data_IF_797127743204
#
_entry.id   IF_797127743204
#
_cell.length_a   1.000
_cell.length_b   1.000
_cell.length_c   1.000
_cell.angle_alpha   90.00
_cell.angle_beta   90.00
_cell.angle_gamma   90.00
#
_symmetry.space_group_name_H-M   'P 1'
#
loop_
_entity.id
_entity.type
_entity.pdbx_description
1 polymer ?
#
# COMPACT_ATOMS: atom_id res chain seq x y z
N UNK A 1 -13.21 -10.27 -3.50
CA UNK A 1 -11.17 -10.70 -3.10
C UNK A 1 -10.59 -9.55 -3.51
N UNK A 2 -9.96 -8.87 -2.38
CA UNK A 2 -9.18 -7.63 -3.23
C UNK A 2 -7.15 -8.05 -3.30
N UNK A 3 -7.26 -9.22 -2.50
CA UNK A 3 -5.82 -10.01 -2.66
C UNK A 3 -5.60 -10.87 -3.30
N UNK A 4 -5.80 -11.43 -4.56
CA UNK A 4 -6.12 -13.10 -5.17
C UNK A 4 -5.06 -13.09 -6.34
N UNK A 5 -4.50 -11.81 -6.63
CA UNK A 5 -3.36 -11.94 -7.39
C UNK A 5 -2.38 -10.90 -7.32
N UNK A 6 -0.78 -11.21 -7.21
CA UNK A 6 0.11 -9.74 -7.31
C UNK A 6 -0.09 -8.72 -8.01
N UNK A 7 -0.48 -7.62 -7.29
CA UNK A 7 -0.53 -6.07 -7.55
C UNK A 7 0.95 -6.09 -8.15
N UNK A 8 0.97 -5.57 -9.79
CA UNK A 8 1.83 -5.08 -10.28
C UNK A 8 1.74 -3.42 -10.42
N UNK A 9 2.41 -2.66 -9.80
CA UNK A 9 2.71 -1.08 -10.39
C UNK A 9 2.68 -1.24 -11.73
N UNK A 10 3.68 -1.68 -12.33
CA UNK A 10 4.48 -1.69 -13.64
C UNK A 10 3.58 -2.27 -15.16
N UNK A 11 2.49 -3.12 -14.67
CA UNK A 11 2.09 -3.58 -15.92
C UNK A 11 1.44 -2.50 -16.87
N UNK A 12 1.48 -2.21 -17.98
CA UNK A 12 1.09 -1.92 -19.00
C UNK A 12 -0.64 -2.76 -18.75
N UNK A 13 -1.64 -2.02 -18.68
CA UNK A 13 -3.12 -2.79 -18.61
C UNK A 13 -3.66 -3.46 -20.01
N UNK A 14 -3.56 -4.28 -20.04
CA UNK A 14 -4.56 -4.81 -20.93
C UNK A 14 -5.74 -5.41 -20.58
N UNK A 15 -6.82 -5.46 -21.05
CA UNK A 15 -8.51 -5.02 -21.04
C UNK A 15 -8.42 -4.21 -19.59
N UNK A 16 -8.87 -3.18 -19.93
CA UNK A 16 -9.86 -1.78 -19.11
C UNK A 16 -8.96 -1.00 -18.48
N UNK A 17 -8.03 -0.32 -19.53
CA UNK A 17 -6.99 0.76 -19.15
C UNK A 17 -7.40 2.19 -18.70
N UNK A 18 -6.66 1.77 -17.40
CA UNK A 18 -6.35 3.57 -16.84
C UNK A 18 -6.32 4.59 -17.53
N UNK A 19 -6.90 5.49 -17.85
CA UNK A 19 -6.62 6.41 -18.24
C UNK A 19 -5.34 7.08 -18.61
N UNK A 20 -4.29 7.25 -19.80
CA UNK A 20 -3.21 7.73 -19.75
C UNK A 20 -2.90 8.61 -19.33
N UNK A 21 -2.20 8.38 -17.61
CA UNK A 21 -2.26 10.21 -17.16
C UNK A 21 -2.11 10.22 -15.69
N UNK A 22 -3.18 8.45 -15.64
CA UNK A 22 -3.53 8.92 -13.74
C UNK A 22 -2.38 7.94 -12.93
N UNK A 23 -1.23 8.56 -12.75
CA UNK A 23 -0.28 7.78 -11.68
C UNK A 23 -0.99 7.27 -10.40
N UNK A 24 -0.70 6.77 -9.49
CA UNK A 24 -0.84 6.10 -8.01
C UNK A 24 -0.63 7.30 -7.18
N UNK A 25 -1.32 7.96 -6.75
CA UNK A 25 -0.60 8.88 -5.67
C UNK A 25 -0.54 8.31 -4.43
N UNK A 26 -0.84 7.00 -3.69
CA UNK A 26 -0.77 6.94 -2.20
C UNK A 26 -1.61 5.23 -2.21
N UNK A 27 -0.18 4.24 -1.83
CA UNK A 27 -1.15 3.22 -2.01
C UNK A 27 -1.41 2.69 -0.21
N UNK A 28 -2.01 2.12 0.06
CA UNK A 28 -2.65 1.62 1.65
C UNK A 28 -3.08 0.11 1.74
N UNK A 29 -2.29 -0.42 2.07
CA UNK A 29 -1.82 -1.97 2.59
C UNK A 29 -2.48 -2.76 3.62
N UNK A 30 -3.45 -3.34 3.48
CA UNK A 30 -3.80 -3.77 4.99
C UNK A 30 -4.41 -5.57 4.73
N UNK A 31 -4.11 -6.05 5.41
CA UNK A 31 -4.99 -7.59 5.91
C UNK A 31 -6.10 -7.91 6.28
N UNK A 32 -6.99 -8.81 6.22
CA UNK A 32 -8.36 -8.75 6.78
C UNK A 32 -8.17 -8.97 7.65
N UNK A 33 -9.88 -8.45 8.50
CA UNK A 33 -9.92 -8.59 10.20
C UNK A 33 -11.49 -9.37 10.80
N UNK A 34 -11.50 -9.96 11.76
CA UNK A 34 -12.11 -10.88 12.16
C UNK A 34 -12.35 -12.39 11.64
N UNK A 35 -13.26 -13.14 12.17
CA UNK A 35 -13.19 -14.49 12.10
C UNK A 35 -13.21 -14.89 10.89
N UNK A 36 -12.42 -15.80 9.80
CA UNK A 36 -12.33 -16.24 8.40
C UNK A 36 -11.10 -15.40 7.73
N UNK A 37 -10.60 -14.40 8.13
CA UNK A 37 -10.12 -13.83 7.84
C UNK A 37 -9.14 -13.78 6.48
N UNK A 38 -9.25 -13.70 5.36
CA UNK A 38 -8.28 -14.55 4.68
C UNK A 38 -7.00 -14.19 5.00
N UNK A 39 -5.95 -15.16 4.64
CA UNK A 39 -4.64 -15.54 4.90
C UNK A 39 -3.78 -13.80 4.15
N UNK A 40 -3.04 -13.25 5.10
CA UNK A 40 -2.81 -12.09 4.59
C UNK A 40 -0.93 -12.45 4.38
N UNK A 41 -1.32 -12.43 3.14
CA UNK A 41 0.39 -13.13 2.25
C UNK A 41 1.30 -11.70 2.48
N UNK A 42 2.52 -12.02 3.64
CA UNK A 42 3.79 -11.06 4.06
C UNK A 42 4.29 -10.96 2.81
N UNK A 43 4.87 -11.75 2.55
CA UNK A 43 5.69 -11.91 1.07
C UNK A 43 5.07 -10.57 0.01
N UNK A 44 3.66 -10.84 -0.10
CA UNK A 44 2.80 -9.77 -1.08
C UNK A 44 2.90 -8.60 -0.80
N UNK A 45 2.76 -7.77 0.39
CA UNK A 45 2.95 -6.74 1.11
C UNK A 45 4.37 -6.44 1.04
N UNK A 46 5.60 -7.20 1.69
CA UNK A 46 7.04 -6.42 1.17
C UNK A 46 7.07 -6.31 -0.91
N UNK A 47 6.62 -7.47 -1.60
CA UNK A 47 6.96 -7.10 -2.83
C UNK A 47 5.81 -5.35 -3.29
N UNK A 48 5.00 -5.52 -2.81
CA UNK A 48 4.21 -4.27 -3.24
C UNK A 48 4.68 -3.05 -2.35
N UNK A 49 5.45 -3.04 -0.93
CA UNK A 49 6.27 -1.60 -0.64
C UNK A 49 7.59 -1.79 -1.89
N UNK A 50 8.21 -2.66 -2.05
CA UNK A 50 9.39 -2.50 -2.82
C UNK A 50 9.25 -1.83 -4.38
N UNK A 51 7.63 -2.32 -4.96
CA UNK A 51 6.98 -1.64 -6.20
C UNK A 51 6.95 -0.30 -5.55
N UNK A 52 6.38 0.06 -4.82
CA UNK A 52 5.90 1.77 -4.11
C UNK A 52 7.19 2.43 -4.09
N UNK A 53 8.18 2.06 -3.54
CA UNK A 53 9.49 2.25 -3.70
C UNK A 53 10.63 2.61 -5.52
N UNK A 54 9.60 2.01 -6.06
CA UNK A 54 10.32 2.04 -6.96
C UNK A 54 9.54 3.07 -8.16
N UNK A 55 8.25 3.26 -7.73
CA UNK A 55 7.59 3.75 -8.45
C UNK A 55 7.55 5.87 -8.35
N UNK A 56 8.28 5.62 -6.59
CA UNK A 56 8.32 6.90 -5.79
C UNK A 56 6.28 7.14 -5.44
N UNK A 57 5.86 6.39 -5.16
CA UNK A 57 4.30 6.10 -4.58
C UNK A 57 4.73 5.97 -3.26
N UNK A 58 3.86 6.92 -2.20
CA UNK A 58 3.72 6.80 -0.77
C UNK A 58 3.30 5.30 -0.55
N UNK A 59 3.79 4.55 0.33
CA UNK A 59 2.80 3.33 1.11
C UNK A 59 2.96 3.86 2.27
N UNK A 60 1.41 2.84 2.54
CA UNK A 60 1.41 2.65 4.08
C UNK A 60 0.33 1.52 4.62
N UNK A 61 1.45 0.95 5.07
CA UNK A 61 0.59 -0.33 5.64
C UNK A 61 -0.16 -0.55 6.92
N UNK A 62 -1.53 -0.53 6.79
CA UNK A 62 -2.44 -0.58 8.07
C UNK A 62 -1.85 -1.39 9.04
N UNK A 63 -2.11 -2.90 8.69
CA UNK A 63 -2.13 -4.00 9.50
C UNK A 63 -1.99 -4.85 8.60
N UNK A 64 -1.57 -5.96 9.34
CA UNK A 64 -1.38 -7.10 8.34
C UNK A 64 -2.55 -8.20 9.03
N UNK A 65 -3.28 -7.78 9.36
CA UNK A 65 -4.67 -8.50 9.55
C UNK A 65 -4.47 -9.77 10.55
N UNK A 66 -5.48 -10.54 10.44
CA UNK A 66 -5.91 -12.20 11.51
C UNK A 66 -4.90 -12.77 11.34
N UNK A 67 -4.44 -13.52 10.13
CA UNK A 67 -3.63 -14.61 9.34
C UNK A 67 -2.72 -14.39 8.92
N UNK A 68 -1.36 -13.41 9.10
CA UNK A 68 -0.38 -12.99 8.59
C UNK A 68 0.18 -14.00 8.23
N UNK A 69 1.26 -14.85 7.45
CA UNK A 69 1.99 -15.97 6.68
C UNK A 69 2.84 -15.29 5.68
N UNK A 70 3.88 -15.78 5.73
CA UNK A 70 4.93 -15.81 4.52
C UNK A 70 4.76 -17.38 3.29
N UNK A 71 5.10 -17.28 2.18
CA UNK A 71 4.62 -18.06 1.56
C UNK A 71 5.91 -19.34 1.87
N UNK A 72 6.72 -18.97 2.30
CA UNK A 72 8.11 -20.26 2.11
C UNK A 72 7.32 -20.87 3.63
N UNK A 73 7.27 -22.09 3.94
CA UNK A 73 6.66 -22.97 5.12
C UNK A 73 5.78 -22.73 5.98
N UNK A 74 4.83 -21.51 5.48
CA UNK A 74 3.42 -21.62 6.66
C UNK A 74 3.82 -21.63 8.31
N UNK A 75 5.16 -21.34 8.35
CA UNK A 75 5.80 -20.54 9.95
C UNK A 75 5.68 -19.34 9.64
N UNK A 76 5.27 -18.48 10.36
CA UNK A 76 5.43 -16.89 10.66
C UNK A 76 6.87 -16.82 10.53
N UNK A 77 7.81 -16.21 9.81
CA UNK A 77 8.65 -16.02 10.21
C UNK A 77 9.16 -14.51 11.48
N UNK A 78 8.14 -14.25 11.46
CA UNK A 78 8.02 -13.08 12.50
C UNK A 78 7.20 -13.29 14.02
N UNK A 79 7.52 -13.03 15.53
CA UNK A 79 6.95 -13.19 16.86
C UNK A 79 5.72 -13.26 16.54
N UNK A 80 4.58 -14.03 17.09
CA UNK A 80 3.43 -14.33 16.97
C UNK A 80 2.66 -13.04 17.44
N UNK A 81 1.92 -11.89 16.45
CA UNK A 81 1.46 -10.71 16.05
C UNK A 81 0.12 -10.89 17.49
N UNK A 82 0.56 -9.81 18.70
CA UNK A 82 -0.12 -10.21 19.96
C UNK A 82 -1.07 -9.08 19.84
N UNK A 83 -1.14 -7.96 19.10
CA UNK A 83 -1.49 -6.61 18.54
C UNK A 83 -2.91 -7.01 18.00
N UNK A 84 -4.25 -6.51 18.53
CA UNK A 84 -5.31 -6.77 17.95
C UNK A 84 -5.70 -6.37 16.30
N UNK A 85 -5.80 -7.81 15.39
CA UNK A 85 -5.61 -7.76 14.36
C UNK A 85 -4.17 -7.26 13.74
N UNK A 86 -3.14 -7.38 14.22
CA UNK A 86 -2.02 -7.06 13.96
C UNK A 86 -1.11 -5.96 13.27
N UNK A 87 -1.94 -5.04 14.35
CA UNK A 87 -1.90 -3.61 14.24
C UNK A 87 -0.59 -2.81 14.38
N UNK A 88 0.12 -3.47 15.56
CA UNK A 88 1.09 -2.87 15.88
C UNK A 88 2.42 -2.89 14.70
N UNK A 89 2.96 -2.25 14.76
CA UNK A 89 3.97 -2.33 13.84
C UNK A 89 5.09 -2.51 14.33
N UNK A 90 5.59 -2.39 15.44
CA UNK A 90 6.40 -2.91 16.25
C UNK A 90 6.89 -4.37 16.45
N UNK A 91 5.59 -5.21 16.16
CA UNK A 91 5.11 -6.83 15.76
C UNK A 91 6.03 -7.07 14.94
N UNK A 92 5.94 -6.02 13.76
CA UNK A 92 5.85 -6.46 12.52
C UNK A 92 7.92 -6.60 11.99
N UNK A 93 8.10 -7.36 11.38
CA UNK A 93 9.61 -7.15 10.23
C UNK A 93 9.70 -5.99 9.79
N UNK A 94 10.98 -4.88 10.09
CA UNK A 94 11.58 -3.44 9.47
C UNK A 94 10.87 -2.94 8.63
N UNK A 95 11.08 -4.06 7.41
CA UNK A 95 10.46 -3.81 6.06
C UNK A 95 9.12 -3.44 6.16
N UNK A 96 8.22 -3.77 6.96
CA UNK A 96 6.55 -4.04 6.83
C UNK A 96 6.07 -2.53 7.73
N UNK A 97 7.24 -1.71 8.57
CA UNK A 97 6.59 -0.84 9.58
C UNK A 97 6.49 0.53 8.48
N UNK A 98 6.25 0.73 7.05
CA UNK A 98 5.80 2.05 6.49
C UNK A 98 5.24 2.53 6.57
N UNK A 99 4.90 3.79 6.60
CA UNK A 99 3.95 4.68 7.03
C UNK A 99 3.92 5.99 6.61
N UNK A 100 4.12 5.83 5.09
CA UNK A 100 4.30 7.09 4.83
C UNK A 100 3.34 7.65 3.89
N UNK A 101 3.18 9.15 4.08
CA UNK A 101 1.99 9.83 3.48
C UNK A 101 1.90 11.05 2.31
N UNK A 102 1.03 11.03 1.22
CA UNK A 102 0.99 11.70 0.41
C UNK A 102 1.29 13.26 0.88
N UNK A 103 2.55 13.67 -0.43
CA UNK A 103 2.60 14.88 0.49
C UNK A 103 1.35 15.89 -0.32
N UNK A 104 1.02 16.97 0.72
CA UNK A 104 -0.14 17.70 0.45
C UNK A 104 0.22 18.20 -0.71
N UNK A 105 -1.26 17.86 -1.45
CA UNK A 105 -1.00 18.48 -3.31
C UNK A 105 -1.24 19.84 -3.33
N UNK A 106 -0.14 20.54 -3.40
CA UNK A 106 0.13 21.84 -3.58
C UNK A 106 -1.41 22.47 -4.42
N UNK A 107 -1.82 23.18 -3.56
CA UNK A 107 -3.19 23.89 -4.07
C UNK A 107 -2.57 24.96 -4.99
N UNK A 108 -2.25 24.79 -6.23
CA UNK A 108 -2.05 25.64 -7.92
C UNK A 108 -2.71 27.04 -7.20
N UNK A 109 -2.39 28.21 -7.10
CA UNK A 109 -3.55 29.46 -6.99
C UNK A 109 -4.00 29.46 -8.52
N UNK A 110 -5.23 29.07 -8.58
CA UNK A 110 -5.47 29.77 -10.19
C UNK A 110 -4.84 31.15 -10.32
N UNK A 111 -3.81 31.23 -11.47
CA UNK A 111 -3.28 32.66 -11.64
C UNK A 111 -4.86 33.53 -11.89
N UNK A 112 -5.28 34.35 -11.03
CA UNK A 112 -6.00 35.18 -11.37
C UNK A 112 -5.32 36.27 -12.49
N UNK A 113 -5.66 36.34 -13.49
CA UNK A 113 -5.16 37.60 -14.67
C UNK A 113 -5.29 39.09 -13.82
N UNK A 114 -4.13 39.51 -14.40
CA UNK A 114 -4.25 40.98 -13.45
C UNK A 114 -4.33 41.68 -15.33
N UNK A 115 -5.50 42.40 -15.47
CA UNK A 115 -5.99 43.05 -17.15
C UNK A 115 -5.28 44.42 -16.53
N UNK A 116 -4.21 44.84 -17.04
CA UNK A 116 -3.97 46.08 -17.34
C UNK A 116 -4.59 47.03 -17.88
N UNK A 117 -5.03 48.21 -16.98
CA UNK A 117 -5.67 49.19 -18.06
C UNK A 117 -5.15 50.35 -17.28
N UNK A 118 -4.28 51.04 -18.18
CA UNK A 118 -4.05 52.65 -18.41
C UNK A 118 -4.44 53.00 -19.97
#
# INVERSE_FOLDING_TARGET
EPLLRLIEIRRPATMGAPKTGERLDWVIVGGESGPKARRCRVDWVEGLIRQCREASVPCFVKQLGADPRTSIDQVPDFAPLVSHRGSDPDEWPPELRVREYPAEKAVTPSKASATLAG
#
